data_IF_163582757678
#
_entry.id   IF_163582757678
#
_cell.length_a   1.000
_cell.length_b   1.000
_cell.length_c   1.000
_cell.angle_alpha   90.00
_cell.angle_beta   90.00
_cell.angle_gamma   90.00
#
_symmetry.space_group_name_H-M   'P 1'
#
loop_
_entity.id
_entity.type
_entity.pdbx_description
1 polymer ?
#
# COMPACT_ATOMS: atom_id res chain seq x y z
N UNK A 1 -11.70 17.21 6.64
CA UNK A 1 -12.88 16.75 6.81
C UNK A 1 -13.52 15.47 6.26
N UNK A 2 -13.78 16.01 4.72
CA UNK A 2 -14.46 14.74 4.17
C UNK A 2 -13.72 13.70 3.71
N UNK A 3 -12.02 13.67 3.66
CA UNK A 3 -10.95 12.72 3.55
C UNK A 3 -10.81 12.25 4.83
N UNK A 4 -10.87 12.38 6.34
CA UNK A 4 -10.66 11.47 6.98
C UNK A 4 -12.26 10.42 7.37
N UNK A 5 -13.20 11.19 7.10
CA UNK A 5 -14.68 10.76 7.29
C UNK A 5 -14.01 9.38 6.02
N UNK A 6 -13.68 9.76 4.64
CA UNK A 6 -14.05 8.73 3.73
C UNK A 6 -12.96 7.47 4.15
N UNK A 7 -11.42 7.78 4.61
CA UNK A 7 -10.44 7.22 4.95
C UNK A 7 -10.93 6.76 6.34
N UNK A 8 -11.49 7.19 7.41
CA UNK A 8 -12.46 5.80 8.49
C UNK A 8 -13.66 5.70 7.77
N UNK A 9 -14.14 5.61 6.76
CA UNK A 9 -15.05 4.89 6.34
C UNK A 9 -14.56 3.78 5.45
N UNK A 10 -13.56 4.06 5.03
CA UNK A 10 -12.65 2.77 4.06
C UNK A 10 -12.06 1.74 5.28
N UNK A 11 -11.47 2.45 6.19
CA UNK A 11 -11.15 1.53 7.28
C UNK A 11 -12.33 0.46 7.70
N UNK A 12 -13.02 1.33 7.97
CA UNK A 12 -14.10 0.39 8.38
C UNK A 12 -15.07 -0.36 8.17
N UNK A 13 -15.13 -0.25 6.22
CA UNK A 13 -15.33 -1.30 5.70
C UNK A 13 -13.71 -2.16 5.36
N UNK A 14 -12.97 -2.31 5.72
CA UNK A 14 -11.85 -3.02 5.44
C UNK A 14 -11.96 -4.18 6.70
N UNK A 15 -12.24 -3.82 7.90
CA UNK A 15 -12.62 -4.62 9.19
C UNK A 15 -13.93 -5.30 9.03
N UNK A 16 -15.14 -4.71 8.69
CA UNK A 16 -16.14 -5.24 8.47
C UNK A 16 -15.92 -6.10 7.39
N UNK A 17 -15.67 -6.46 6.46
CA UNK A 17 -15.17 -7.07 5.35
C UNK A 17 -14.04 -8.36 5.44
N UNK A 18 -13.07 -8.16 6.71
CA UNK A 18 -11.65 -8.41 7.47
C UNK A 18 -12.76 -10.47 7.35
N UNK A 19 -13.75 -10.24 8.03
CA UNK A 19 -14.07 -11.68 8.51
C UNK A 19 -14.59 -12.23 7.52
N UNK A 20 -15.81 -11.25 6.98
CA UNK A 20 -16.82 -12.13 5.72
C UNK A 20 -15.59 -12.78 4.46
N UNK A 21 -14.40 -12.09 4.33
CA UNK A 21 -13.21 -12.42 3.70
C UNK A 21 -12.64 -13.71 3.95
N UNK A 22 -12.50 -14.21 5.29
CA UNK A 22 -12.07 -15.16 5.95
C UNK A 22 -13.24 -16.62 6.17
N UNK A 23 -14.26 -16.10 7.36
CA UNK A 23 -15.56 -16.91 7.41
C UNK A 23 -15.68 -17.91 6.51
N UNK A 24 -15.89 -17.37 5.05
CA UNK A 24 -16.89 -18.25 4.33
C UNK A 24 -15.99 -19.37 3.91
N UNK A 25 -14.68 -19.55 3.73
CA UNK A 25 -13.66 -20.50 3.49
C UNK A 25 -13.31 -21.87 4.57
N UNK A 26 -14.00 -21.12 5.83
CA UNK A 26 -13.81 -22.11 7.32
C UNK A 26 -14.54 -23.11 7.08
N UNK A 27 -16.15 -23.25 6.30
CA UNK A 27 -17.19 -24.22 6.40
C UNK A 27 -16.93 -24.96 4.93
N UNK A 28 -15.98 -24.87 4.03
CA UNK A 28 -15.28 -26.27 3.26
C UNK A 28 -14.65 -27.14 3.27
N UNK A 29 -13.94 -26.36 4.78
CA UNK A 29 -12.35 -27.43 5.01
C UNK A 29 -12.78 -28.39 6.16
N UNK A 30 -13.80 -28.11 6.97
CA UNK A 30 -13.92 -29.28 8.05
C UNK A 30 -14.68 -30.60 7.99
N UNK A 31 -14.36 -30.75 6.41
CA UNK A 31 -14.85 -32.36 5.98
C UNK A 31 -13.18 -32.79 6.04
N UNK A 32 -12.21 -32.30 6.19
CA UNK A 32 -10.54 -32.83 5.55
C UNK A 32 -9.77 -32.85 6.51
N UNK A 33 -9.62 -32.55 7.34
CA UNK A 33 -8.67 -32.59 8.84
C UNK A 33 -8.71 -32.43 10.14
N UNK A 34 -9.18 -33.42 10.93
CA UNK A 34 -8.93 -33.38 12.20
C UNK A 34 -7.67 -33.62 12.81
N UNK A 35 -6.36 -32.94 12.01
CA UNK A 35 -5.05 -32.73 13.23
C UNK A 35 -4.59 -31.71 13.19
N UNK A 36 -4.17 -31.19 14.80
CA UNK A 36 -3.37 -30.19 14.99
C UNK A 36 -3.98 -28.68 15.26
N UNK A 37 -4.02 -29.07 16.36
CA UNK A 37 -4.37 -27.41 16.86
C UNK A 37 -3.05 -26.27 17.07
N UNK A 38 -3.01 -25.49 16.03
CA UNK A 38 -1.55 -24.44 15.92
C UNK A 38 -2.67 -22.90 15.57
N UNK A 39 -2.46 -22.46 16.35
CA UNK A 39 -3.14 -20.30 16.46
C UNK A 39 -3.66 -20.14 15.26
N UNK A 40 -4.67 -20.85 14.62
CA UNK A 40 -5.16 -20.08 13.45
C UNK A 40 -5.39 -18.37 13.44
N UNK A 41 -6.36 -18.46 14.30
CA UNK A 41 -6.19 -16.92 15.01
C UNK A 41 -5.26 -16.13 14.68
N UNK A 42 -4.38 -16.54 15.04
CA UNK A 42 -3.02 -15.34 15.04
C UNK A 42 -2.40 -14.82 13.51
N UNK A 43 -2.48 -16.30 13.12
CA UNK A 43 -2.03 -16.23 11.28
C UNK A 43 -2.49 -15.18 10.51
N UNK A 44 -4.23 -15.65 10.81
CA UNK A 44 -4.53 -14.67 9.33
C UNK A 44 -5.18 -12.87 9.82
N UNK A 45 -5.00 -12.94 11.61
CA UNK A 45 -4.87 -11.54 11.67
C UNK A 45 -3.28 -10.62 11.38
N UNK A 46 -2.25 -11.35 10.91
CA UNK A 46 -1.34 -10.72 10.54
C UNK A 46 -1.29 -10.67 8.58
N UNK A 47 -1.90 -11.52 7.96
CA UNK A 47 -2.46 -11.41 6.39
C UNK A 47 -2.89 -10.35 6.48
N UNK A 48 -4.05 -10.32 7.18
CA UNK A 48 -5.22 -8.68 6.86
C UNK A 48 -4.81 -7.69 7.63
N UNK A 49 -3.62 -7.70 8.33
CA UNK A 49 -2.65 -6.23 8.95
C UNK A 49 -2.28 -6.04 7.64
N UNK A 50 -1.75 -6.49 6.91
CA UNK A 50 -0.64 -6.74 5.39
C UNK A 50 -1.02 -6.06 4.53
N UNK A 51 -2.61 -6.85 4.29
CA UNK A 51 -3.50 -6.87 2.81
C UNK A 51 -4.01 -5.06 3.71
N UNK A 52 -4.50 -5.10 4.84
CA UNK A 52 -4.95 -3.54 4.56
C UNK A 52 -3.97 -2.61 4.60
N UNK A 53 -2.85 -2.48 5.08
CA UNK A 53 -1.65 -1.40 4.84
C UNK A 53 -1.64 -1.56 3.11
N UNK A 54 -1.36 -2.48 2.49
CA UNK A 54 -0.99 -2.25 0.65
C UNK A 54 -2.35 -1.53 0.79
N UNK A 55 -3.60 -1.89 0.74
CA UNK A 55 -4.83 -1.33 0.17
C UNK A 55 -4.45 0.00 0.80
N UNK A 56 -4.36 0.37 1.80
CA UNK A 56 -4.24 1.98 2.15
C UNK A 56 -2.99 2.72 1.86
N UNK A 57 -1.81 2.29 1.32
CA UNK A 57 -0.72 3.00 0.71
C UNK A 57 -1.18 2.95 -0.76
N UNK A 58 -1.44 2.16 -1.60
CA UNK A 58 -2.03 1.52 -2.81
C UNK A 58 -3.25 2.94 -3.16
N UNK A 59 -3.81 2.98 -2.26
CA UNK A 59 -5.02 4.10 -2.34
C UNK A 59 -4.51 5.76 -2.52
N UNK A 60 -3.35 5.45 -1.73
CA UNK A 60 -2.38 7.55 -2.12
C UNK A 60 -1.85 7.18 -2.85
N UNK A 61 -1.47 6.13 -3.47
CA UNK A 61 -0.48 6.28 -4.90
C UNK A 61 -1.50 6.26 -5.97
N UNK A 62 -2.54 5.85 -5.83
CA UNK A 62 -3.43 6.12 -7.51
C UNK A 62 -4.09 7.38 -7.11
N UNK A 63 -4.29 7.96 -6.16
CA UNK A 63 -4.38 9.50 -5.79
C UNK A 63 -3.56 10.34 -6.40
N UNK A 64 -2.36 10.15 -6.10
CA UNK A 64 -0.73 10.87 -6.63
C UNK A 64 -1.15 10.84 -8.42
N UNK A 65 -1.19 9.30 -8.57
CA UNK A 65 -0.66 8.91 -9.86
C UNK A 65 -1.55 10.01 -11.03
N UNK A 66 -3.19 9.98 -10.24
CA UNK A 66 -4.50 10.47 -11.20
C UNK A 66 -4.07 11.76 -11.51
N UNK A 67 -3.62 12.89 -10.19
CA UNK A 67 -3.40 14.64 -10.04
C UNK A 67 -1.94 14.93 -10.40
N UNK A 68 -1.40 13.64 -10.67
CA UNK A 68 0.46 14.12 -10.60
C UNK A 68 0.98 14.76 -11.75
N UNK A 69 0.75 14.84 -13.35
CA UNK A 69 0.18 15.50 -13.87
C UNK A 69 0.04 17.09 -14.05
N UNK A 70 -1.30 17.56 -13.00
CA UNK A 70 -1.80 18.93 -12.75
C UNK A 70 -0.98 19.15 -11.60
N UNK A 71 -0.50 19.15 -10.64
CA UNK A 71 0.40 19.13 -9.60
C UNK A 71 2.02 19.51 -10.24
N UNK A 72 2.90 18.50 -10.84
CA UNK A 72 3.76 18.55 -11.37
C UNK A 72 3.60 20.15 -12.38
N UNK A 73 2.62 20.26 -13.06
CA UNK A 73 3.24 20.80 -14.38
C UNK A 73 2.55 22.54 -13.89
N UNK A 74 1.34 22.71 -13.51
CA UNK A 74 0.62 23.58 -12.56
C UNK A 74 1.46 24.14 -11.30
N UNK A 75 1.03 23.19 -10.38
CA UNK A 75 1.11 23.53 -9.09
C UNK A 75 2.83 23.69 -8.74
N UNK A 76 3.76 22.91 -9.47
CA UNK A 76 5.33 22.83 -9.16
C UNK A 76 5.68 23.81 -10.25
N UNK A 77 5.45 23.53 -11.43
CA UNK A 77 5.66 24.35 -12.58
C UNK A 77 6.68 23.59 -13.50
N UNK A 78 6.80 22.40 -13.31
CA UNK A 78 8.02 21.27 -14.30
C UNK A 78 7.30 21.80 -15.79
N UNK A 79 7.78 21.69 -16.80
CA UNK A 79 8.25 21.81 -18.28
C UNK A 79 7.04 20.00 -18.30
N UNK A 80 6.66 20.03 -19.31
CA UNK A 80 5.70 19.04 -19.77
C UNK A 80 6.99 17.95 -20.68
N UNK A 81 8.38 18.56 -20.52
CA UNK A 81 9.26 17.60 -21.57
C UNK A 81 9.80 17.09 -19.59
N UNK A 82 10.02 18.16 -18.82
CA UNK A 82 10.87 17.30 -17.49
C UNK A 82 9.97 16.57 -17.06
N UNK A 83 8.82 16.34 -17.13
CA UNK A 83 8.01 15.54 -16.31
C UNK A 83 8.16 14.30 -16.95
N UNK A 84 8.02 13.76 -18.51
CA UNK A 84 8.23 12.96 -19.46
C UNK A 84 9.88 12.23 -18.62
N UNK A 85 10.31 13.11 -18.73
CA UNK A 85 12.00 12.89 -18.30
C UNK A 85 12.20 12.02 -17.17
N UNK A 86 11.14 12.55 -15.81
CA UNK A 86 10.89 12.20 -14.33
C UNK A 86 10.33 10.79 -14.38
N UNK A 87 9.09 10.34 -15.42
CA UNK A 87 8.39 9.19 -15.63
C UNK A 87 9.32 8.16 -16.51
N UNK A 88 10.30 8.25 -17.04
CA UNK A 88 11.12 7.35 -18.23
C UNK A 88 12.34 7.25 -16.58
N UNK A 89 13.11 8.24 -15.53
CA UNK A 89 13.85 8.11 -14.61
C UNK A 89 13.02 6.97 -13.82
N UNK A 90 11.70 7.17 -13.48
CA UNK A 90 11.07 6.12 -12.62
C UNK A 90 11.12 4.78 -13.16
N UNK A 91 11.09 4.84 -14.13
CA UNK A 91 10.90 3.66 -14.58
C UNK A 91 12.54 2.96 -14.58
N UNK A 92 13.52 3.67 -14.88
CA UNK A 92 14.91 3.01 -14.60
C UNK A 92 14.72 2.41 -13.61
N UNK A 93 14.71 3.33 -12.38
CA UNK A 93 14.78 3.18 -10.64
C UNK A 93 13.60 1.85 -10.59
N UNK A 94 12.43 1.60 -11.27
CA UNK A 94 12.14 0.51 -11.09
C UNK A 94 12.76 -0.73 -11.23
N UNK A 95 12.85 -0.83 -12.68
CA UNK A 95 14.41 -2.20 -13.64
C UNK A 95 14.99 -2.26 -12.85
N UNK A 96 16.25 -1.32 -12.17
CA UNK A 96 17.62 -1.28 -11.44
C UNK A 96 17.05 -1.82 -9.74
N UNK A 97 16.06 -1.38 -9.32
CA UNK A 97 15.64 -2.20 -8.06
C UNK A 97 14.90 -3.59 -7.99
N UNK A 98 13.92 -3.90 -8.82
CA UNK A 98 13.93 -4.59 -9.13
C UNK A 98 14.61 -6.37 -9.66
N UNK A 99 15.78 -5.56 -10.57
CA UNK A 99 17.16 -6.06 -10.72
C UNK A 99 17.55 -6.98 -9.81
N UNK A 100 18.08 -5.86 -8.73
CA UNK A 100 19.31 -5.78 -7.34
C UNK A 100 18.65 -6.76 -6.63
N UNK A 101 17.28 -6.94 -6.28
CA UNK A 101 16.60 -8.02 -5.96
C UNK A 101 16.42 -9.31 -6.43
N UNK A 102 16.55 -9.37 -6.98
CA UNK A 102 16.66 -10.66 -8.20
C UNK A 102 17.63 -11.24 -8.13
N UNK A 103 19.02 -10.71 -8.19
CA UNK A 103 19.99 -11.15 -8.08
C UNK A 103 20.81 -10.96 -6.11
N UNK A 104 19.60 -10.02 -5.32
CA UNK A 104 20.54 -10.70 -4.11
C UNK A 104 19.22 -11.14 -3.51
N UNK A 105 19.12 -12.56 -2.51
CA UNK A 105 18.72 -13.60 -1.93
C UNK A 105 17.69 -12.62 -0.43
N UNK A 106 17.11 -12.35 -0.93
CA UNK A 106 15.96 -12.03 0.55
C UNK A 106 15.57 -13.04 1.38
N UNK A 107 16.06 -14.41 1.78
CA UNK A 107 15.66 -15.29 2.80
C UNK A 107 16.83 -15.56 3.85
N UNK A 108 17.76 -14.43 3.68
CA UNK A 108 18.27 -14.06 5.07
C UNK A 108 17.19 -13.74 6.27
N UNK A 109 16.20 -12.36 5.85
CA UNK A 109 15.09 -11.73 6.47
C UNK A 109 13.82 -12.24 6.47
N UNK A 110 12.95 -12.21 7.54
CA UNK A 110 11.75 -13.00 7.69
C UNK A 110 10.72 -11.81 6.32
N UNK A 111 10.20 -11.98 5.44
CA UNK A 111 9.41 -11.55 4.46
C UNK A 111 8.67 -10.30 4.78
N UNK A 112 7.86 -11.05 6.29
CA UNK A 112 7.21 -9.63 6.91
C UNK A 112 7.94 -8.66 7.66
N UNK A 113 9.11 -8.67 8.29
CA UNK A 113 10.43 -7.63 8.19
C UNK A 113 10.66 -6.83 7.05
N UNK A 114 10.74 -7.60 5.94
CA UNK A 114 11.33 -7.00 4.59
C UNK A 114 10.23 -6.10 3.74
N UNK A 115 8.99 -6.27 3.97
CA UNK A 115 8.10 -5.20 4.10
C UNK A 115 7.72 -4.71 4.67
N UNK A 116 7.36 -4.46 5.74
CA UNK A 116 7.41 -3.43 6.69
C UNK A 116 8.50 -2.44 6.29
N UNK A 117 9.51 -2.72 5.94
CA UNK A 117 10.71 -2.07 6.02
C UNK A 117 10.05 -1.49 4.31
N UNK A 118 9.85 -2.00 2.98
CA UNK A 118 9.47 -1.55 2.05
C UNK A 118 8.69 -0.49 2.10
N UNK A 119 7.36 -1.08 3.01
CA UNK A 119 6.42 0.02 3.49
C UNK A 119 6.96 1.27 3.79
N UNK A 120 7.44 1.04 4.89
CA UNK A 120 8.49 2.24 5.69
C UNK A 120 9.33 3.36 4.68
N UNK A 121 9.80 2.59 3.72
CA UNK A 121 10.74 3.23 2.32
C UNK A 121 9.23 3.97 1.46
N UNK A 122 8.39 3.32 1.24
CA UNK A 122 7.04 4.12 0.40
C UNK A 122 6.04 4.85 1.10
N UNK A 123 6.44 4.80 2.81
CA UNK A 123 5.73 6.07 3.34
C UNK A 123 6.30 7.36 3.14
N UNK A 124 7.69 7.33 3.01
CA UNK A 124 9.15 8.51 2.52
C UNK A 124 8.69 8.94 1.59
N UNK A 125 7.90 8.40 0.20
CA UNK A 125 7.59 9.20 -0.53
C UNK A 125 6.28 9.58 -0.84
N UNK A 126 5.33 8.95 0.50
CA UNK A 126 4.06 9.99 0.51
C UNK A 126 4.62 11.02 1.66
N UNK A 127 5.39 11.41 2.26
CA UNK A 127 5.41 12.82 2.95
C UNK A 127 5.81 13.45 1.85
N UNK A 128 7.20 12.84 1.45
CA UNK A 128 8.14 13.83 0.22
C UNK A 128 7.73 14.51 -0.83
N UNK A 129 6.44 13.42 -1.76
CA UNK A 129 5.82 14.00 -2.80
C UNK A 129 4.85 15.16 -2.81
N UNK A 130 4.44 15.69 -1.91
CA UNK A 130 3.21 16.86 -1.86
C UNK A 130 4.16 18.34 -1.45
N UNK A 131 5.41 17.84 -0.93
CA UNK A 131 5.92 19.04 -0.95
C UNK A 131 7.86 18.69 -1.52
N UNK A 132 7.30 18.93 -3.16
CA UNK A 132 8.56 18.84 -3.96
C UNK A 132 8.27 20.37 -4.73
N UNK A 133 9.25 21.24 -4.51
CA UNK A 133 9.77 22.16 -5.15
C UNK A 133 10.25 22.41 -6.77
N UNK A 134 10.81 21.19 -6.79
CA UNK A 134 11.63 21.29 -8.41
C UNK A 134 12.26 19.69 -8.69
N UNK A 135 12.24 19.96 -10.05
CA UNK A 135 12.63 18.48 -10.53
C UNK A 135 13.27 17.54 -10.02
N UNK A 136 14.91 17.90 -9.46
CA UNK A 136 15.46 17.14 -8.16
C UNK A 136 14.48 16.33 -7.02
N UNK A 137 13.75 17.09 -6.76
CA UNK A 137 13.20 16.57 -5.14
C UNK A 137 11.72 15.90 -5.55
N UNK A 138 11.32 15.84 -7.14
CA UNK A 138 10.59 14.68 -7.44
C UNK A 138 11.83 13.46 -7.72
N UNK A 139 12.57 13.41 -8.49
CA UNK A 139 13.13 12.41 -8.71
C UNK A 139 14.09 11.48 -7.56
N UNK A 140 14.47 12.13 -6.59
CA UNK A 140 14.00 12.05 -4.98
C UNK A 140 12.97 11.07 -4.20
N UNK A 141 12.15 11.76 -4.54
CA UNK A 141 10.89 11.07 -4.41
C UNK A 141 10.72 9.94 -4.91
N UNK A 142 10.51 10.11 -6.20
CA UNK A 142 10.60 8.63 -7.07
C UNK A 142 11.45 7.30 -6.87
N UNK A 143 12.69 7.79 -6.42
CA UNK A 143 13.41 6.60 -5.85
C UNK A 143 13.04 5.67 -4.70
N UNK A 144 12.08 6.85 -3.54
CA UNK A 144 11.59 6.16 -2.47
C UNK A 144 10.09 5.44 -3.07
N UNK A 145 9.30 5.42 -3.75
CA UNK A 145 8.37 4.90 -4.74
C UNK A 145 8.90 3.94 -5.01
N UNK A 146 9.76 4.18 -6.13
CA UNK A 146 10.09 2.14 -6.66
C UNK A 146 10.85 1.40 -5.85
N UNK A 147 11.68 1.93 -4.77
CA UNK A 147 12.44 1.52 -4.01
C UNK A 147 11.43 0.43 -2.61
N UNK A 148 10.18 1.80 -2.05
CA UNK A 148 9.67 0.97 -1.32
C UNK A 148 8.19 0.03 -1.98
N UNK A 149 7.73 0.18 -2.96
CA UNK A 149 6.93 -0.32 -3.64
C UNK A 149 7.54 -1.90 -4.08
N UNK A 150 8.69 -1.76 -4.87
CA UNK A 150 9.20 -3.03 -5.36
C UNK A 150 9.44 -3.92 -4.10
N UNK A 151 10.35 -3.56 -3.17
CA UNK A 151 10.31 -4.16 -2.15
C UNK A 151 9.16 -4.70 -1.35
N UNK A 152 8.21 -3.76 -1.05
CA UNK A 152 6.90 -4.30 -0.39
C UNK A 152 6.15 -5.01 -1.22
N UNK A 153 6.18 -4.90 -2.23
CA UNK A 153 5.29 -5.78 -3.11
C UNK A 153 6.03 -7.23 -3.18
N UNK A 154 7.27 -7.16 -3.72
CA UNK A 154 8.08 -8.74 -3.96
C UNK A 154 7.50 -9.04 -2.18
N UNK A 155 8.03 -8.76 -0.62
CA UNK A 155 8.22 -9.16 0.42
C UNK A 155 6.60 -9.76 0.64
N UNK A 156 5.57 -8.80 0.23
CA UNK A 156 3.93 -9.54 0.26
C UNK A 156 3.72 -10.48 -0.34
N UNK A 157 4.09 -11.12 -1.98
CA UNK A 157 3.78 -12.05 -2.39
C UNK A 157 4.34 -13.29 -1.73
N UNK A 158 5.63 -12.62 -1.67
CA UNK A 158 6.57 -13.76 -1.16
C UNK A 158 6.01 -14.53 0.39
N UNK A 159 5.56 -13.56 1.44
CA UNK A 159 4.94 -13.76 2.51
C UNK A 159 3.58 -14.72 2.48
N UNK A 160 2.74 -13.88 1.45
CA UNK A 160 1.11 -14.87 1.40
C UNK A 160 1.31 -16.30 0.70
N UNK A 161 2.10 -16.18 -0.26
CA UNK A 161 2.56 -17.66 -0.86
C UNK A 161 3.30 -18.61 0.24
N UNK A 162 4.20 -18.22 0.87
CA UNK A 162 4.42 -19.20 2.02
C UNK A 162 2.88 -19.19 3.53
N UNK A 163 2.36 -18.84 3.45
CA UNK A 163 0.67 -18.92 4.30
C UNK A 163 -0.40 -19.29 3.55
N UNK A 164 -0.65 -19.22 2.46
CA UNK A 164 -1.61 -19.34 1.86
C UNK A 164 -1.75 -20.30 0.63
N UNK A 165 -2.38 -21.16 0.07
CA UNK A 165 -2.65 -22.18 -0.42
C UNK A 165 -2.81 -21.43 -2.30
N UNK A 166 -2.52 -22.04 -2.75
CA UNK A 166 -3.16 -21.23 -4.33
C UNK A 166 -4.14 -20.65 -4.45
N UNK A 167 -5.58 -21.39 -4.14
CA UNK A 167 -7.03 -21.27 -4.53
C UNK A 167 -7.35 -20.18 -3.34
N UNK A 168 -6.81 -19.99 -1.85
CA UNK A 168 -6.56 -18.60 -1.01
C UNK A 168 -6.22 -17.78 -1.72
N UNK A 169 -5.12 -17.85 -2.21
CA UNK A 169 -4.20 -16.77 -2.83
C UNK A 169 -4.78 -16.22 -3.82
N UNK A 170 -5.36 -17.14 -4.85
CA UNK A 170 -6.08 -16.42 -5.98
C UNK A 170 -7.07 -15.36 -5.22
N UNK A 171 -7.80 -16.14 -4.45
CA UNK A 171 -9.11 -15.63 -4.15
C UNK A 171 -8.92 -14.33 -3.23
N UNK A 172 -7.83 -13.92 -2.43
CA UNK A 172 -7.55 -13.00 -2.17
C UNK A 172 -6.88 -12.19 -2.76
N UNK A 173 -6.40 -11.77 -4.00
CA UNK A 173 -6.15 -11.28 -4.93
C UNK A 173 -7.15 -10.74 -5.58
N UNK A 174 -7.94 -11.67 -6.61
CA UNK A 174 -9.18 -10.99 -6.01
C UNK A 174 -9.82 -9.96 -5.37
N UNK A 175 -10.13 -10.00 -4.42
CA UNK A 175 -11.11 -9.20 -3.48
C UNK A 175 -10.12 -8.24 -3.07
N UNK A 176 -8.91 -8.27 -3.04
CA UNK A 176 -8.24 -7.13 -2.93
C UNK A 176 -8.10 -6.29 -4.13
N UNK A 177 -7.96 -6.85 -5.69
CA UNK A 177 -8.24 -5.97 -6.74
C UNK A 177 -9.80 -5.49 -6.62
N UNK A 178 -10.82 -5.76 -6.21
CA UNK A 178 -12.23 -4.87 -6.61
C UNK A 178 -11.60 -3.97 -5.58
N UNK A 179 -11.59 -4.20 -4.37
CA UNK A 179 -11.65 -2.88 -3.48
C UNK A 179 -10.92 -2.19 -3.73
N UNK A 180 -9.69 -2.27 -4.31
CA UNK A 180 -9.30 -1.43 -4.66
C UNK A 180 -9.96 -0.88 -5.41
N UNK A 181 -10.12 -1.35 -6.84
CA UNK A 181 -10.72 -0.89 -8.37
C UNK A 181 -11.84 -0.18 -7.37
N UNK A 182 -12.29 -0.15 -6.39
CA UNK A 182 -13.45 0.53 -6.09
C UNK A 182 -13.00 2.08 -5.02
N UNK A 183 -12.10 1.24 -4.22
CA UNK A 183 -11.78 2.78 -3.32
C UNK A 183 -11.16 3.78 -4.34
N UNK A 184 -10.29 3.59 -5.38
CA UNK A 184 -9.67 4.07 -6.28
C UNK A 184 -10.75 5.09 -6.80
N UNK A 185 -11.70 4.48 -7.29
CA UNK A 185 -12.66 5.83 -7.89
C UNK A 185 -13.06 6.28 -7.06
N UNK A 186 -14.02 6.09 -6.14
CA UNK A 186 -14.35 7.00 -4.95
C UNK A 186 -13.43 8.31 -4.62
N UNK A 187 -12.03 7.70 -4.51
CA UNK A 187 -11.16 8.44 -4.20
C UNK A 187 -10.68 9.78 -5.09
N UNK A 188 -10.62 9.59 -6.13
CA UNK A 188 -10.25 9.74 -7.74
C UNK A 188 -11.40 10.58 -7.64
N UNK A 189 -12.51 10.26 -7.90
CA UNK A 189 -13.87 11.05 -7.78
C UNK A 189 -14.08 12.37 -6.99
N UNK A 190 -13.81 12.11 -5.70
CA UNK A 190 -14.57 12.79 -4.79
C UNK A 190 -13.02 14.03 -4.94
N UNK A 191 -11.83 13.67 -4.72
CA UNK A 191 -10.89 14.66 -5.20
C UNK A 191 -10.70 15.38 -6.54
N UNK A 192 -11.64 15.23 -7.56
CA UNK A 192 -12.03 15.37 -8.85
C UNK A 192 -12.70 16.56 -8.52
N UNK A 193 -13.85 16.62 -7.91
CA UNK A 193 -14.81 17.13 -7.14
C UNK A 193 -14.32 18.58 -6.40
N UNK A 194 -14.03 18.27 -5.61
CA UNK A 194 -13.07 19.33 -4.66
C UNK A 194 -11.96 20.11 -5.54
N UNK A 195 -11.50 19.58 -6.61
CA UNK A 195 -10.35 20.48 -7.43
C UNK A 195 -11.35 21.00 -7.82
N UNK A 196 -12.79 20.63 -8.35
CA UNK A 196 -13.50 21.80 -9.01
C UNK A 196 -13.73 22.80 -8.46
N UNK A 197 -14.11 22.56 -7.49
CA UNK A 197 -14.11 23.85 -5.89
C UNK A 197 -13.02 24.80 -6.01
N UNK A 198 -11.89 24.69 -6.44
CA UNK A 198 -10.62 25.56 -6.05
C UNK A 198 -10.17 24.82 -5.22
N UNK A 199 -9.67 23.84 -5.09
CA UNK A 199 -9.06 23.45 -3.77
C UNK A 199 -7.45 22.77 -4.73
N UNK A 200 -6.38 23.01 -3.90
CA UNK A 200 -5.32 23.46 -4.41
C UNK A 200 -5.04 21.02 -4.55
N UNK A 201 -4.13 21.17 -5.45
CA UNK A 201 -3.89 19.40 -5.21
C UNK A 201 -3.11 19.05 -4.03
N UNK A 202 -2.19 19.92 -3.62
CA UNK A 202 -1.45 19.68 -2.60
C UNK A 202 -2.11 19.67 -1.20
N UNK A 203 -3.40 20.08 -0.85
CA UNK A 203 -4.26 20.36 0.19
C UNK A 203 -5.25 18.84 0.06
N UNK A 204 -5.07 18.90 -1.07
CA UNK A 204 -5.89 16.85 -1.35
C UNK A 204 -5.07 15.98 -0.79
N UNK A 205 -3.83 16.01 -1.14
CA UNK A 205 -2.58 15.12 -1.32
C UNK A 205 -2.12 15.31 0.42
N UNK A 206 -2.28 16.29 0.72
CA UNK A 206 -1.92 16.15 2.75
C UNK A 206 -2.93 15.69 3.12
N UNK A 207 -4.40 16.18 3.07
CA UNK A 207 -5.50 15.52 3.46
C UNK A 207 -6.16 14.40 3.54
N UNK A 208 -5.42 13.49 2.24
CA UNK A 208 -5.89 12.24 2.46
C UNK A 208 -4.64 11.36 2.60
N UNK A 209 -3.40 11.58 2.37
CA UNK A 209 -2.43 11.13 3.48
C UNK A 209 -1.99 11.24 4.12
N UNK A 210 -2.33 11.90 5.30
CA UNK A 210 -1.68 12.06 6.86
C UNK A 210 -3.07 11.53 7.85
N UNK A 211 -4.00 11.07 7.50
CA UNK A 211 -5.03 10.06 7.95
C UNK A 211 -4.35 8.80 7.62
N UNK A 212 -3.76 8.12 6.09
CA UNK A 212 -3.42 7.14 6.02
C UNK A 212 -2.32 6.51 6.79
N UNK A 213 -1.41 7.78 6.62
CA UNK A 213 0.32 7.54 6.99
C UNK A 213 -0.22 7.23 8.52
N UNK A 214 -1.19 7.54 9.40
CA UNK A 214 -1.33 7.96 11.27
C UNK A 214 -1.59 5.98 10.59
N UNK A 215 -2.96 5.64 9.91
CA UNK A 215 -3.19 4.28 10.48
C UNK A 215 -1.70 3.42 9.78
N UNK A 216 -1.53 3.76 9.15
CA UNK A 216 -0.36 2.70 8.36
C UNK A 216 0.84 2.56 9.48
N UNK A 217 1.17 3.30 10.25
CA UNK A 217 2.16 3.67 11.21
C UNK A 217 2.07 2.76 12.75
N UNK A 218 -0.11 2.90 12.59
CA UNK A 218 -0.37 2.35 13.81
C UNK A 218 -0.53 0.52 13.86
N UNK A 219 -0.73 0.34 12.44
CA UNK A 219 -0.99 -1.13 11.88
C UNK A 219 0.35 -1.94 11.85
N UNK A 220 1.56 -1.07 11.68
CA UNK A 220 2.95 -1.08 11.49
C UNK A 220 3.38 -1.62 12.65
N UNK A 221 3.22 -0.65 14.10
CA UNK A 221 3.28 -0.95 15.52
C UNK A 221 2.97 -2.22 16.15
N UNK A 222 0.91 -2.25 15.71
CA UNK A 222 0.55 -3.29 16.51
C UNK A 222 1.39 -4.57 15.86
N UNK A 223 1.64 -4.80 14.51
CA UNK A 223 2.42 -5.78 14.48
C UNK A 223 3.24 -6.34 14.54
N UNK A 224 4.27 -5.02 14.78
CA UNK A 224 5.43 -5.59 15.45
C UNK A 224 5.67 -6.19 16.92
N UNK A 225 4.41 -5.56 17.65
CA UNK A 225 4.43 -5.76 18.73
C UNK A 225 3.42 -7.07 18.87
N UNK A 226 3.11 -7.66 18.12
CA UNK A 226 2.76 -9.01 18.12
C UNK A 226 3.20 -10.06 17.61
N UNK A 227 4.38 -9.29 16.78
CA UNK A 227 5.33 -10.33 16.90
C UNK A 227 6.53 -10.43 17.85
N UNK A 228 6.72 -9.54 18.80
CA UNK A 228 7.55 -9.91 19.90
C UNK A 228 7.24 -10.83 20.70
N UNK A 229 5.42 -10.68 21.35
CA UNK A 229 5.05 -11.23 21.76
C UNK A 229 5.19 -13.08 21.71
N UNK A 230 4.96 -13.24 20.31
CA UNK A 230 4.73 -14.64 19.77
C UNK A 230 5.86 -15.41 20.04
N UNK A 231 7.54 -14.54 20.32
CA UNK A 231 8.66 -14.89 20.33
C UNK A 231 8.75 -14.87 22.06
N UNK A 232 8.67 -14.54 22.74
CA UNK A 232 8.51 -14.88 24.59
C UNK A 232 7.71 -15.67 24.83
#
# INVERSE_FOLDING_TARGET
MVYSVLTLLATLLLFKLGPIIFDRENESEEEVSSSQGSPIFGRQSIVLKMVMMTILLQSVGVLYDAYEVIFLTKDVGISSQAYSFSLSFLAIVFLATSSILSFKSLTKYSPMTVYLLGSLVYLGYVVVFPFVPNLPTVLLSYIFLAVGQTISGISQNVYLQEKLNPLQLNNLYLKIEVLNQVLTGIVVFVSGMLIKRGLQVTTIYLGYSLPVIILVLGIMLMTKLYQKNLKS
#
